data_IF_521602051432
#
_entry.id   IF_521602051432
#
_cell.length_a   1.000
_cell.length_b   1.000
_cell.length_c   1.000
_cell.angle_alpha   90.00
_cell.angle_beta   90.00
_cell.angle_gamma   90.00
#
_symmetry.space_group_name_H-M   'P 1'
#
loop_
_entity.id
_entity.type
_entity.pdbx_description
1 polymer ?
#
# COMPACT_ATOMS: atom_id res chain seq x y z
N UNK A 1 24.32 -1.26 -12.36
CA UNK A 1 22.61 -1.03 -12.24
C UNK A 1 22.41 -0.79 -14.01
N UNK A 2 23.19 0.53 -14.28
CA UNK A 2 22.31 0.96 -15.30
C UNK A 2 22.55 0.11 -16.65
N UNK A 3 23.96 -0.60 -17.37
CA UNK A 3 24.09 -1.49 -18.20
C UNK A 3 23.32 -2.52 -18.12
N UNK A 4 22.91 -3.33 -17.02
CA UNK A 4 22.17 -4.50 -16.80
C UNK A 4 20.81 -4.25 -16.99
N UNK A 5 20.07 -2.90 -16.47
CA UNK A 5 18.39 -3.22 -16.44
C UNK A 5 17.91 -2.35 -17.75
N UNK A 6 18.82 -1.21 -18.08
CA UNK A 6 18.10 -0.24 -18.62
C UNK A 6 18.47 -0.63 -20.23
N UNK A 7 17.31 -0.78 -20.83
CA UNK A 7 17.42 -1.76 -22.06
C UNK A 7 15.85 -1.50 -22.81
N UNK A 8 15.65 -1.54 -23.89
CA UNK A 8 14.34 -1.39 -24.12
C UNK A 8 13.40 -2.82 -24.77
N UNK A 9 14.10 -3.64 -24.39
CA UNK A 9 13.61 -5.05 -24.07
C UNK A 9 13.10 -4.92 -22.48
N UNK A 10 13.59 -4.76 -21.27
CA UNK A 10 12.98 -4.49 -20.27
C UNK A 10 12.32 -2.94 -19.52
N UNK A 11 11.44 -2.47 -20.37
CA UNK A 11 11.05 -1.59 -20.80
C UNK A 11 9.34 -1.55 -20.98
N UNK A 12 8.33 -0.79 -20.36
CA UNK A 12 7.28 -1.19 -21.07
C UNK A 12 7.47 0.69 -21.78
N UNK A 13 6.20 1.28 -22.73
CA UNK A 13 5.89 2.25 -23.40
C UNK A 13 4.56 2.49 -23.38
N UNK A 14 3.96 3.67 -22.81
CA UNK A 14 2.36 3.88 -22.59
C UNK A 14 2.01 5.29 -23.28
N UNK A 15 1.33 5.24 -24.10
CA UNK A 15 0.62 6.13 -24.94
C UNK A 15 -0.47 6.58 -24.80
N UNK A 16 -0.71 8.13 -24.29
CA UNK A 16 -2.22 8.07 -24.58
C UNK A 16 -2.35 9.73 -24.74
N UNK A 17 -3.45 9.66 -25.52
CA UNK A 17 -3.78 11.69 -26.24
C UNK A 17 -4.60 11.16 -27.25
N UNK A 18 -4.30 12.65 -28.10
CA UNK A 18 -4.52 12.62 -29.56
C UNK A 18 -3.65 12.63 -30.12
N UNK A 19 -2.80 11.77 -30.43
CA UNK A 19 -1.86 11.71 -31.47
C UNK A 19 -2.02 10.64 -32.36
N UNK A 20 -1.45 11.12 -33.61
CA UNK A 20 -1.10 10.12 -35.01
C UNK A 20 -0.24 8.95 -34.20
N UNK A 21 -0.96 7.51 -34.05
CA UNK A 21 -0.14 6.43 -33.08
C UNK A 21 0.57 5.64 -33.85
N UNK A 22 0.13 5.65 -35.53
CA UNK A 22 0.70 5.30 -36.19
C UNK A 22 2.21 5.93 -36.94
N UNK A 23 2.11 7.30 -36.98
CA UNK A 23 3.08 8.12 -37.36
C UNK A 23 4.14 7.69 -36.08
N UNK A 24 3.67 7.97 -34.65
CA UNK A 24 4.29 7.66 -33.13
C UNK A 24 5.15 6.46 -33.07
N UNK A 25 4.15 5.15 -33.37
CA UNK A 25 4.80 4.11 -33.49
C UNK A 25 6.14 3.72 -34.60
N UNK A 26 5.76 4.16 -35.35
CA UNK A 26 7.17 4.08 -36.81
C UNK A 26 8.17 5.26 -35.87
N UNK A 27 7.96 6.28 -35.69
CA UNK A 27 9.31 6.99 -34.89
C UNK A 27 9.74 6.51 -33.93
N UNK A 28 9.16 5.63 -32.40
CA UNK A 28 9.95 5.23 -31.84
C UNK A 28 10.71 4.31 -32.15
N UNK A 29 10.15 3.17 -33.09
CA UNK A 29 10.52 1.99 -34.02
C UNK A 29 12.17 2.44 -34.56
N UNK A 30 12.01 3.81 -35.47
CA UNK A 30 13.08 3.74 -36.45
C UNK A 30 13.93 5.25 -35.89
N UNK A 31 13.51 5.73 -34.98
CA UNK A 31 14.37 6.61 -34.31
C UNK A 31 15.03 5.97 -33.25
N UNK A 32 14.56 5.33 -32.25
CA UNK A 32 15.13 4.76 -30.86
C UNK A 32 15.43 2.76 -30.63
N UNK A 33 13.91 2.19 -31.51
CA UNK A 33 14.06 0.82 -30.84
C UNK A 33 15.14 -0.40 -31.79
N UNK A 34 14.97 0.41 -32.93
CA UNK A 34 16.02 0.14 -34.44
C UNK A 34 17.29 0.37 -34.00
N UNK A 35 17.84 0.72 -33.27
CA UNK A 35 19.28 1.10 -32.57
C UNK A 35 19.93 -0.35 -31.53
N UNK A 36 18.54 -1.04 -31.13
CA UNK A 36 19.11 -2.18 -30.20
C UNK A 36 18.48 -3.40 -30.42
N UNK A 37 19.23 -4.19 -30.33
CA UNK A 37 18.97 -6.02 -30.48
C UNK A 37 18.27 -6.48 -29.44
N UNK A 38 16.75 -7.08 -29.69
CA UNK A 38 16.31 -7.81 -28.43
C UNK A 38 17.22 -8.70 -27.58
N UNK A 39 17.05 -8.43 -26.46
CA UNK A 39 17.58 -9.45 -25.52
C UNK A 39 17.18 -9.90 -24.44
N UNK A 40 17.18 -10.85 -23.15
CA UNK A 40 16.79 -11.12 -22.46
C UNK A 40 17.40 -10.03 -20.94
N UNK A 41 16.46 -9.54 -20.36
CA UNK A 41 16.49 -9.05 -19.07
C UNK A 41 15.85 -9.43 -18.03
N UNK A 42 17.10 -10.06 -17.15
CA UNK A 42 16.68 -10.64 -15.70
C UNK A 42 16.23 -9.84 -14.28
N UNK A 43 14.93 -8.88 -14.88
CA UNK A 43 14.72 -7.97 -13.83
C UNK A 43 13.66 -8.38 -12.78
N UNK A 44 12.63 -9.85 -12.79
CA UNK A 44 12.05 -10.08 -11.88
C UNK A 44 12.09 -10.00 -10.47
N UNK A 45 11.30 -9.83 -9.79
CA UNK A 45 11.38 -9.13 -8.07
C UNK A 45 10.56 -10.72 -7.55
N UNK A 46 11.21 -11.87 -7.06
CA UNK A 46 10.73 -12.44 -6.48
C UNK A 46 9.74 -12.01 -5.22
N UNK A 47 8.66 -13.28 -4.85
CA UNK A 47 7.68 -13.24 -3.82
C UNK A 47 8.76 -13.36 -2.40
N UNK A 48 7.92 -12.44 -1.86
CA UNK A 48 8.91 -12.73 -0.09
C UNK A 48 7.74 -13.93 0.53
N UNK A 49 8.33 -14.84 0.89
CA UNK A 49 8.06 -16.07 1.62
C UNK A 49 7.07 -15.74 2.48
N UNK A 50 6.17 -15.55 3.32
CA UNK A 50 5.47 -15.71 4.37
C UNK A 50 6.10 -15.78 5.45
N UNK A 51 6.07 -14.96 6.47
CA UNK A 51 6.78 -15.36 7.96
C UNK A 51 6.11 -16.45 8.66
N UNK A 52 6.84 -17.40 9.07
CA UNK A 52 6.15 -18.51 10.32
C UNK A 52 5.45 -17.49 11.48
N UNK A 53 5.67 -16.57 11.80
CA UNK A 53 5.01 -15.63 12.86
C UNK A 53 4.88 -14.37 12.30
N UNK A 54 3.92 -13.39 13.08
CA UNK A 54 4.12 -11.62 13.22
C UNK A 54 5.47 -11.71 13.62
N UNK A 55 6.55 -11.00 12.87
CA UNK A 55 7.48 -10.28 13.77
C UNK A 55 7.58 -8.95 14.35
N UNK A 56 8.16 -9.03 15.20
CA UNK A 56 8.71 -7.66 15.91
C UNK A 56 9.73 -7.15 16.17
N UNK A 57 10.09 -5.93 16.29
CA UNK A 57 11.30 -5.43 15.83
C UNK A 57 10.88 -3.49 15.89
N UNK A 58 12.08 -3.35 16.40
CA UNK A 58 12.25 -1.70 17.35
C UNK A 58 13.80 -0.98 16.34
N UNK A 59 13.21 0.26 15.83
CA UNK A 59 14.29 0.85 14.97
C UNK A 59 14.25 2.07 15.53
N UNK A 60 15.41 2.93 15.30
CA UNK A 60 15.36 4.12 16.26
C UNK A 60 15.04 5.22 14.72
N UNK A 61 14.67 6.35 14.89
CA UNK A 61 14.74 7.40 14.11
C UNK A 61 15.37 9.02 14.50
N UNK A 62 15.90 9.98 14.30
CA UNK A 62 16.53 11.16 14.40
C UNK A 62 15.28 11.91 14.87
N UNK A 63 15.46 12.82 15.83
CA UNK A 63 15.29 13.81 16.33
C UNK A 63 16.21 15.09 16.76
N UNK A 64 15.59 16.48 16.68
CA UNK A 64 16.72 17.63 16.78
C UNK A 64 17.33 17.40 18.36
N UNK A 65 18.22 17.92 18.65
CA UNK A 65 19.10 17.83 19.53
C UNK A 65 18.17 18.69 20.79
N UNK A 66 17.18 19.62 20.58
CA UNK A 66 16.44 20.31 21.31
C UNK A 66 15.28 19.72 21.89
N UNK A 67 14.49 18.86 20.84
CA UNK A 67 13.03 18.32 21.16
C UNK A 67 13.38 17.65 22.42
N UNK A 68 11.94 17.55 22.70
CA UNK A 68 11.62 16.38 23.44
C UNK A 68 11.60 14.97 22.66
N UNK A 69 11.97 13.74 23.56
CA UNK A 69 11.88 12.36 22.92
C UNK A 69 10.54 11.78 23.86
N UNK A 70 9.55 12.39 24.75
CA UNK A 70 7.58 11.85 25.26
C UNK A 70 6.91 12.22 23.85
N UNK A 71 6.22 11.33 23.72
CA UNK A 71 5.28 10.94 22.84
C UNK A 71 5.68 10.95 21.63
N UNK A 72 6.81 10.71 20.86
CA UNK A 72 7.79 10.49 19.69
C UNK A 72 7.85 8.99 19.47
N UNK A 73 7.05 8.09 20.17
CA UNK A 73 7.08 6.84 19.52
C UNK A 73 5.92 6.78 18.36
N UNK A 74 6.01 5.67 17.59
CA UNK A 74 5.32 5.44 16.48
C UNK A 74 5.46 4.02 16.41
N UNK A 75 4.31 3.67 16.36
CA UNK A 75 3.69 2.08 16.23
C UNK A 75 3.25 1.97 14.95
N UNK A 76 3.54 0.83 13.94
CA UNK A 76 3.28 0.60 12.88
C UNK A 76 3.06 -1.48 12.71
N UNK A 77 1.76 -1.37 12.35
CA UNK A 77 1.43 -3.10 11.96
C UNK A 77 0.84 -3.40 10.28
N UNK A 78 2.34 -3.96 9.61
CA UNK A 78 2.38 -4.00 8.36
C UNK A 78 1.80 -5.43 8.14
N UNK A 79 0.52 -5.28 7.07
CA UNK A 79 0.20 -7.12 6.44
C UNK A 79 0.42 -7.04 5.24
N UNK A 80 1.67 -8.12 4.63
CA UNK A 80 2.14 -8.55 3.24
C UNK A 80 1.00 -9.41 2.95
N UNK A 81 0.43 -9.06 1.84
CA UNK A 81 -1.04 -10.25 1.20
C UNK A 81 0.14 -10.99 -0.19
N UNK A 82 -0.96 -12.05 -0.47
CA UNK A 82 -0.59 -12.73 -0.91
C UNK A 82 -0.46 -11.90 -3.06
N UNK A 83 0.34 -12.56 -3.86
CA UNK A 83 0.82 -12.10 -5.26
C UNK A 83 -0.23 -12.34 -5.73
N UNK A 84 -1.44 -13.25 -5.66
CA UNK A 84 -2.69 -13.91 -6.53
C UNK A 84 -3.59 -13.13 -5.88
N UNK A 85 -3.92 -12.09 -5.81
CA UNK A 85 -5.03 -11.36 -5.23
C UNK A 85 -5.87 -10.24 -6.66
N UNK A 86 -7.00 -11.02 -6.89
CA UNK A 86 -8.58 -10.30 -7.81
C UNK A 86 -7.98 -8.99 -7.76
N UNK A 87 -8.55 -8.23 -8.65
CA UNK A 87 -8.96 -7.03 -8.93
C UNK A 87 -9.95 -6.76 -8.01
N UNK A 88 -11.04 -7.33 -7.78
CA UNK A 88 -12.14 -7.01 -6.75
C UNK A 88 -11.88 -7.51 -5.53
N UNK A 89 -10.96 -8.34 -4.85
CA UNK A 89 -10.06 -8.64 -3.67
C UNK A 89 -9.10 -7.74 -2.80
N UNK A 90 -8.58 -6.72 -3.84
CA UNK A 90 -7.90 -5.38 -3.82
C UNK A 90 -8.57 -4.17 -3.83
N UNK A 91 -9.84 -4.16 -4.29
CA UNK A 91 -10.61 -3.08 -4.26
C UNK A 91 -11.48 -3.64 -2.88
N UNK A 92 -12.17 -4.41 -2.58
CA UNK A 92 -12.34 -4.82 -1.02
C UNK A 92 -11.55 -4.25 -0.03
N UNK A 93 -10.76 -4.59 -0.17
CA UNK A 93 -9.09 -4.76 0.97
C UNK A 93 -9.05 -2.88 0.93
N UNK A 94 -9.32 -2.28 -0.22
CA UNK A 94 -9.40 -0.90 -0.39
C UNK A 94 -10.30 0.01 0.46
N UNK A 95 -11.75 -0.67 0.32
CA UNK A 95 -12.78 -0.09 0.94
C UNK A 95 -12.74 -0.34 2.49
N UNK A 96 -12.28 -1.74 2.77
CA UNK A 96 -12.12 -2.00 3.97
C UNK A 96 -11.08 -0.85 5.07
N UNK A 97 -9.86 -0.83 3.98
CA UNK A 97 -9.31 0.03 4.50
C UNK A 97 -9.66 1.70 5.26
N UNK A 98 -10.43 2.01 4.12
CA UNK A 98 -11.25 3.06 4.35
C UNK A 98 -12.14 3.30 5.25
N UNK A 99 -12.81 2.30 5.52
CA UNK A 99 -13.91 1.63 7.07
C UNK A 99 -13.04 1.61 8.37
N UNK A 100 -12.25 1.17 8.14
CA UNK A 100 -11.20 1.02 9.07
C UNK A 100 -10.65 1.91 10.14
N UNK A 101 -10.06 2.98 9.18
CA UNK A 101 -9.29 3.74 9.16
C UNK A 101 -10.02 5.50 8.89
N UNK A 102 -10.22 5.65 7.81
CA UNK A 102 -10.35 6.92 7.37
C UNK A 102 -11.66 7.37 7.22
N UNK A 103 -12.79 6.55 7.41
CA UNK A 103 -13.70 7.42 7.62
C UNK A 103 -14.16 7.91 9.03
N UNK A 104 -15.15 8.65 9.00
CA UNK A 104 -15.68 9.35 10.04
C UNK A 104 -16.41 8.20 11.21
N UNK A 105 -16.10 8.14 12.44
CA UNK A 105 -16.51 6.78 12.95
C UNK A 105 -15.75 5.32 13.26
N UNK A 106 -14.71 5.79 12.33
CA UNK A 106 -13.67 4.34 11.70
C UNK A 106 -13.95 3.71 13.04
N UNK A 107 -14.38 2.24 13.15
CA UNK A 107 -13.84 1.48 14.68
C UNK A 107 -12.31 1.11 14.85
N UNK A 108 -11.40 1.21 14.18
CA UNK A 108 -10.18 0.72 15.01
C UNK A 108 -9.32 2.45 14.56
N UNK A 109 -9.20 3.09 13.94
CA UNK A 109 -9.01 4.35 14.69
C UNK A 109 -9.90 5.20 15.54
N UNK A 110 -11.07 4.85 16.39
CA UNK A 110 -11.69 5.31 17.43
C UNK A 110 -11.12 4.49 18.52
N UNK A 111 -10.89 3.28 18.11
CA UNK A 111 -10.76 2.50 19.69
C UNK A 111 -9.22 2.66 20.08
N UNK A 112 -8.33 2.92 19.24
CA UNK A 112 -7.14 3.21 19.42
C UNK A 112 -6.70 4.51 20.05
N UNK A 113 -7.75 6.00 19.29
CA UNK A 113 -7.71 7.10 20.07
C UNK A 113 -8.27 7.32 21.60
N UNK A 114 -9.27 6.51 21.81
CA UNK A 114 -9.73 6.58 23.26
C UNK A 114 -9.44 5.69 23.47
N UNK A 115 -8.69 4.95 23.63
CA UNK A 115 -7.69 4.42 24.71
C UNK A 115 -6.15 5.65 24.77
N UNK A 116 -6.36 6.27 23.94
CA UNK A 116 -4.88 7.21 24.15
C UNK A 116 -3.56 6.56 23.97
N UNK A 117 -3.46 5.53 22.91
CA UNK A 117 -2.33 4.83 22.56
C UNK A 117 -1.66 5.84 22.02
N UNK A 118 -2.10 7.04 21.22
CA UNK A 118 -1.58 8.25 20.05
C UNK A 118 -2.01 8.90 20.34
N UNK A 119 -1.70 10.04 19.53
CA UNK A 119 -1.82 10.99 18.90
C UNK A 119 -2.97 11.45 17.48
N UNK A 120 -2.22 10.51 16.82
CA UNK A 120 -2.97 10.20 15.34
C UNK A 120 -2.90 8.70 15.35
N UNK A 121 -3.79 8.50 13.62
CA UNK A 121 -3.97 7.09 13.45
C UNK A 121 -4.26 6.73 12.23
N UNK A 122 -3.20 6.61 11.41
CA UNK A 122 -3.49 6.51 9.87
C UNK A 122 -3.48 5.40 9.41
N UNK A 123 -3.36 4.84 8.29
CA UNK A 123 -3.45 3.66 7.90
C UNK A 123 -2.95 3.77 6.04
N UNK A 124 -3.20 2.93 5.53
CA UNK A 124 -2.98 2.57 3.57
C UNK A 124 -2.67 1.31 3.52
N UNK A 125 -3.46 1.29 2.01
CA UNK A 125 -3.54 0.11 1.22
C UNK A 125 -2.87 0.38 0.18
N UNK A 126 -1.40 -0.48 0.06
CA UNK A 126 -0.65 -0.24 -1.07
C UNK A 126 -0.78 -1.62 -1.79
N UNK A 127 -1.18 -1.19 -3.11
CA UNK A 127 -1.65 -2.53 -4.19
C UNK A 127 -0.82 -2.29 -5.31
N UNK A 128 -0.12 -0.98 -5.19
CA UNK A 128 1.18 -1.31 -6.54
C UNK A 128 2.33 -2.19 -6.26
N UNK A 129 2.09 -2.88 -5.59
CA UNK A 129 3.65 -4.00 -5.43
C UNK A 129 3.02 -5.51 -5.71
N UNK A 130 3.82 -6.30 -5.51
CA UNK A 130 3.61 -7.88 -5.98
C UNK A 130 2.61 -8.47 -5.10
N UNK A 131 2.69 -7.94 -4.00
CA UNK A 131 2.37 -8.86 -2.80
C UNK A 131 1.94 -7.43 -1.82
N UNK A 132 1.02 -7.12 -2.47
CA UNK A 132 0.07 -5.47 -1.67
C UNK A 132 0.54 -5.17 -0.03
N UNK A 133 0.62 -4.35 0.47
CA UNK A 133 0.89 -4.59 1.85
C UNK A 133 -0.60 -3.03 2.35
N UNK A 134 -1.23 -4.02 3.16
CA UNK A 134 -1.92 -3.14 4.53
C UNK A 134 -1.06 -2.62 5.59
N UNK A 135 -1.54 -1.29 6.12
CA UNK A 135 -1.32 -1.05 7.16
C UNK A 135 -1.40 -0.11 8.49
N UNK A 136 -1.54 0.05 9.72
CA UNK A 136 -1.99 0.54 10.54
C UNK A 136 -0.55 1.69 11.22
N UNK A 137 -1.06 2.64 11.42
CA UNK A 137 0.38 3.51 12.44
C UNK A 137 -0.56 4.57 13.38
N UNK A 138 0.38 4.41 14.18
CA UNK A 138 -0.33 5.38 15.31
C UNK A 138 1.21 5.89 15.59
N UNK A 139 0.77 7.25 15.56
CA UNK A 139 2.06 8.76 16.06
C UNK A 139 1.46 9.31 17.78
N UNK A 140 2.60 9.92 17.88
CA UNK A 140 2.30 10.43 19.52
C UNK A 140 2.39 9.71 20.45
N UNK A 141 3.22 8.11 20.36
CA UNK A 141 2.77 7.47 21.63
C UNK A 141 4.34 7.56 22.06
N UNK A 142 4.06 6.53 22.94
CA UNK A 142 5.81 5.58 24.00
C UNK A 142 5.83 4.60 23.86
N UNK A 143 7.19 4.37 23.75
CA UNK A 143 7.74 2.72 22.98
C UNK A 143 7.23 1.54 23.82
N UNK A 144 6.49 1.60 24.92
CA UNK A 144 5.83 0.72 26.30
C UNK A 144 4.71 0.65 25.76
N UNK A 145 3.75 1.16 25.04
CA UNK A 145 2.71 1.08 24.78
C UNK A 145 2.81 -0.12 23.43
N UNK A 146 3.71 -0.37 22.24
CA UNK A 146 4.04 -1.56 21.34
C UNK A 146 2.36 -2.56 22.05
N UNK A 147 2.58 -3.51 22.58
CA UNK A 147 1.49 -4.41 23.61
C UNK A 147 0.51 -3.71 23.47
N UNK A 148 -0.18 -2.93 24.03
CA UNK A 148 -1.47 -2.20 23.92
C UNK A 148 -1.85 -1.94 22.31
N UNK A 149 -0.96 -1.26 21.77
CA UNK A 149 -1.40 -0.83 20.12
C UNK A 149 -1.71 -2.33 19.85
N UNK A 150 -0.75 -3.44 19.86
CA UNK A 150 -1.22 -4.65 18.99
C UNK A 150 -2.44 -5.08 19.65
N UNK A 151 -2.64 -5.62 20.75
CA UNK A 151 -4.09 -6.33 21.62
C UNK A 151 -5.14 -5.37 20.73
N UNK A 152 -5.28 -4.19 21.01
CA UNK A 152 -6.68 -3.39 20.17
C UNK A 152 -6.83 -3.70 18.67
N UNK A 153 -5.61 -3.85 18.45
CA UNK A 153 -5.89 -3.75 16.90
C UNK A 153 -6.31 -5.22 16.32
N UNK A 154 -6.32 -6.54 17.44
CA UNK A 154 -5.97 -7.58 16.75
C UNK A 154 -7.51 -7.89 17.77
N UNK A 155 -8.15 -7.27 18.82
CA UNK A 155 -9.34 -7.44 19.64
C UNK A 155 -10.02 -6.52 18.90
N UNK A 156 -10.14 -5.23 18.25
CA UNK A 156 -11.19 -4.79 17.22
C UNK A 156 -11.64 -5.20 15.99
N UNK A 157 -9.87 -6.11 15.29
CA UNK A 157 -9.85 -6.63 13.98
C UNK A 157 -11.18 -8.26 14.05
N UNK A 158 -10.61 -8.56 15.05
CA UNK A 158 -11.44 -9.98 15.77
C UNK A 158 -13.04 -9.66 16.11
N UNK A 159 -13.07 -8.45 16.45
CA UNK A 159 -15.16 -8.43 17.15
C UNK A 159 -15.26 -7.97 15.84
N UNK A 160 -14.88 -7.29 15.16
CA UNK A 160 -15.26 -6.86 13.78
C UNK A 160 -15.87 -8.24 12.80
N UNK A 161 -14.81 -9.26 12.84
CA UNK A 161 -14.88 -10.53 11.68
C UNK A 161 -15.94 -11.14 12.53
N UNK A 162 -16.19 -11.08 13.93
CA UNK A 162 -17.74 -11.85 14.38
C UNK A 162 -18.48 -11.75 14.24
N UNK A 163 -19.00 -10.10 15.03
CA UNK A 163 -19.95 -9.34 15.45
C UNK A 163 -20.72 -8.88 13.63
N UNK A 164 -19.61 -8.63 12.41
CA UNK A 164 -20.27 -8.38 11.20
C UNK A 164 -19.55 -6.50 10.87
N UNK A 165 -19.30 -6.61 9.75
CA UNK A 165 -19.25 -5.07 9.67
C UNK A 165 -20.24 -3.93 9.47
N UNK A 166 -20.39 -2.74 9.77
CA UNK A 166 -21.99 -2.24 9.76
C UNK A 166 -21.67 -1.94 7.98
N UNK A 167 -23.03 -2.08 7.43
CA UNK A 167 -23.73 -2.56 5.98
C UNK A 167 -23.79 -1.41 5.36
N UNK A 168 -24.19 -0.18 6.70
CA UNK A 168 -24.11 1.32 6.07
C UNK A 168 -22.88 1.54 5.66
N UNK A 169 -21.59 1.81 6.51
CA UNK A 169 -20.05 2.37 6.12
C UNK A 169 -19.55 1.56 5.08
N UNK A 170 -19.77 -0.27 4.87
CA UNK A 170 -19.49 -0.46 3.61
C UNK A 170 -20.42 0.03 2.47
N UNK A 171 -21.38 0.29 2.38
CA UNK A 171 -22.26 0.62 1.10
C UNK A 171 -21.49 2.26 0.71
N UNK A 172 -21.54 2.74 2.05
CA UNK A 172 -21.46 4.30 1.88
C UNK A 172 -19.83 4.44 1.31
N UNK A 173 -18.68 3.37 2.03
CA UNK A 173 -17.40 3.51 1.06
C UNK A 173 -17.05 3.11 -0.23
N UNK A 174 -17.67 2.21 -1.12
CA UNK A 174 -18.11 1.46 -1.98
C UNK A 174 -18.47 2.55 -2.60
N UNK A 175 -19.74 3.17 -2.49
CA UNK A 175 -20.43 4.84 -3.42
C UNK A 175 -19.06 5.64 -3.27
N UNK A 176 -18.19 6.09 -2.87
CA UNK A 176 -16.95 7.01 -2.52
C UNK A 176 -16.45 6.22 -3.31
N UNK A 177 -15.59 5.16 -3.63
CA UNK A 177 -14.56 4.16 -4.34
C UNK A 177 -15.57 4.61 -5.82
N UNK A 178 -16.83 4.09 -6.13
CA UNK A 178 -17.46 4.10 -7.28
C UNK A 178 -16.89 5.44 -8.05
N UNK A 179 -17.32 6.27 -7.15
CA UNK A 179 -17.68 7.96 -7.28
C UNK A 179 -16.18 7.95 -7.95
N UNK A 180 -15.05 7.53 -7.46
CA UNK A 180 -13.68 8.04 -7.52
C UNK A 180 -13.11 7.70 -9.08
N UNK A 181 -13.55 6.34 -9.17
CA UNK A 181 -13.53 5.46 -9.97
C UNK A 181 -13.81 6.44 -11.06
N UNK A 182 -15.53 6.43 -11.46
CA UNK A 182 -15.74 7.02 -12.36
C UNK A 182 -15.47 8.44 -12.78
N UNK A 183 -15.63 9.60 -11.62
CA UNK A 183 -15.16 10.61 -12.45
C UNK A 183 -13.16 10.83 -12.74
N UNK A 184 -12.55 10.15 -11.94
CA UNK A 184 -11.33 10.11 -12.49
C UNK A 184 -10.30 12.08 -12.28
N UNK A 185 -11.63 12.35 -11.27
CA UNK A 185 -10.69 14.06 -11.36
C UNK A 185 -10.09 13.42 -9.98
N UNK A 186 -8.61 13.94 -10.51
CA UNK A 186 -7.18 13.47 -10.06
C UNK A 186 -6.75 15.30 -9.52
N UNK A 187 -7.94 15.77 -9.04
CA UNK A 187 -7.46 17.53 -8.74
C UNK A 187 -6.56 18.22 -9.89
N UNK A 188 -6.72 18.06 -11.13
CA UNK A 188 -6.15 18.84 -12.36
C UNK A 188 -5.63 18.02 -12.97
N UNK A 189 -4.61 16.84 -12.75
CA UNK A 189 -3.62 16.14 -13.48
C UNK A 189 -4.44 15.50 -14.57
N UNK A 190 -3.26 15.17 -15.81
CA UNK A 190 -3.83 14.85 -16.85
C UNK A 190 -4.48 13.08 -16.73
N UNK A 191 -5.53 13.09 -17.24
CA UNK A 191 -6.30 11.13 -16.98
C UNK A 191 -5.25 10.37 -17.43
N UNK A 192 -4.87 10.83 -18.52
CA UNK A 192 -3.70 9.71 -19.07
C UNK A 192 -2.97 9.10 -18.34
N UNK A 193 -2.41 10.21 -17.10
CA UNK A 193 -1.13 9.44 -16.23
C UNK A 193 -1.18 8.46 -15.72
N UNK A 194 -2.80 8.59 -14.45
CA UNK A 194 -3.62 8.13 -13.70
C UNK A 194 -3.61 6.81 -14.43
N UNK A 195 -4.11 6.33 -15.92
CA UNK A 195 -4.80 5.34 -16.05
C UNK A 195 -3.72 4.58 -16.42
N UNK A 196 -2.17 5.20 -17.05
CA UNK A 196 -0.90 4.90 -17.18
C UNK A 196 -0.20 4.05 -15.91
N UNK A 197 -0.37 4.31 -15.03
CA UNK A 197 -0.05 4.16 -13.61
C UNK A 197 -0.34 3.21 -13.19
N UNK A 198 -1.98 2.97 -13.28
CA UNK A 198 -2.90 1.98 -13.09
C UNK A 198 -2.77 0.72 -13.94
N UNK A 199 -2.17 0.46 -15.04
CA UNK A 199 -1.78 -0.12 -16.38
C UNK A 199 -0.83 -0.64 -15.40
N UNK A 200 0.51 -0.07 -15.27
CA UNK A 200 1.60 -0.50 -15.32
C UNK A 200 1.56 -1.33 -13.66
N UNK A 201 0.50 -0.96 -12.52
CA UNK A 201 0.24 -1.52 -11.57
C UNK A 201 0.30 -3.32 -11.88
N UNK A 202 -0.75 -3.47 -12.89
CA UNK A 202 -0.50 -4.45 -13.41
C UNK A 202 0.32 -4.99 -14.89
N UNK A 203 1.20 -4.43 -15.47
CA UNK A 203 1.90 -4.96 -16.77
C UNK A 203 3.00 -5.44 -15.89
N UNK A 204 3.68 -4.44 -14.87
CA UNK A 204 5.01 -4.85 -14.50
C UNK A 204 4.70 -6.11 -13.68
N UNK A 205 3.89 -6.84 -13.32
CA UNK A 205 3.64 -8.52 -13.00
C UNK A 205 3.43 -9.57 -13.97
N UNK A 206 3.39 -9.09 -15.46
CA UNK A 206 3.08 -9.84 -16.32
C UNK A 206 1.31 -10.24 -16.45
N UNK A 207 0.51 -8.99 -15.81
CA UNK A 207 -0.87 -9.41 -15.90
C UNK A 207 -1.20 -8.22 -16.99
N UNK A 208 -2.37 -8.37 -17.36
CA UNK A 208 -3.57 -7.84 -18.31
C UNK A 208 -3.61 -6.25 -17.80
N UNK A 209 -2.69 -5.34 -18.55
CA UNK A 209 -2.65 -3.82 -18.11
C UNK A 209 -4.28 -3.26 -18.08
N UNK A 210 -5.31 -3.68 -19.20
CA UNK A 210 -6.71 -3.57 -18.96
C UNK A 210 -7.07 -3.53 -17.72
N UNK A 211 -7.04 -4.97 -17.31
CA UNK A 211 -7.98 -5.60 -16.22
C UNK A 211 -7.83 -4.35 -15.00
N UNK A 212 -6.90 -3.75 -14.71
CA UNK A 212 -7.15 -2.81 -13.80
C UNK A 212 -7.67 -1.57 -14.07
N UNK A 213 -8.37 -0.85 -15.07
CA UNK A 213 -9.16 -0.50 -15.60
C UNK A 213 -10.78 -0.61 -15.89
N UNK A 214 -11.24 -2.38 -15.64
CA UNK A 214 -12.30 -2.73 -15.47
C UNK A 214 -12.88 -3.14 -14.35
N UNK A 215 -13.14 -1.99 -13.42
CA UNK A 215 -13.76 -2.16 -12.54
C UNK A 215 -15.15 -2.32 -12.41
N UNK A 216 -16.39 -2.20 -13.18
CA UNK A 216 -17.37 -1.76 -13.14
C UNK A 216 -18.08 -3.32 -12.86
N UNK A 217 -17.56 -4.46 -13.17
CA UNK A 217 -18.14 -5.30 -12.50
C UNK A 217 -17.96 -6.03 -10.82
N UNK A 218 -16.65 -5.52 -10.71
CA UNK A 218 -16.02 -5.99 -9.82
C UNK A 218 -16.79 -5.28 -8.68
N UNK A 219 -17.26 -3.89 -9.02
CA UNK A 219 -18.08 -3.06 -8.09
C UNK A 219 -19.48 -3.46 -7.70
N UNK A 220 -19.78 -4.08 -8.55
CA UNK A 220 -21.76 -4.49 -8.48
C UNK A 220 -21.89 -6.13 -8.02
N UNK A 221 -20.46 -6.76 -7.93
CA UNK A 221 -19.77 -7.76 -7.13
C UNK A 221 -19.98 -7.19 -5.99
N UNK A 222 -19.25 -6.84 -6.13
CA UNK A 222 -18.91 -6.41 -3.98
C UNK A 222 -20.33 -5.75 -3.73
N UNK A 223 -21.32 -4.91 -3.89
CA UNK A 223 -22.67 -4.25 -3.62
C UNK A 223 -23.05 -5.34 -3.17
N UNK A 224 -22.78 -6.46 -4.17
CA UNK A 224 -23.91 -8.06 -3.93
C UNK A 224 -23.40 -8.73 -2.30
N UNK A 225 -21.95 -8.38 -2.34
CA UNK A 225 -21.32 -9.35 -1.05
C UNK A 225 -21.65 -8.71 0.14
N UNK A 226 -21.96 -6.63 0.24
CA UNK A 226 -21.84 -6.61 1.16
C UNK A 226 -23.43 -7.48 2.37
N UNK A 227 -23.91 -7.99 1.43
CA UNK A 227 -25.49 -8.65 2.17
C UNK A 227 -24.91 -9.67 2.41
N UNK A 228 -23.37 -9.88 2.27
CA UNK A 228 -23.34 -11.67 2.83
C UNK A 228 -21.79 -11.51 3.74
N UNK A 229 -20.55 -12.48 4.13
CA UNK A 229 -19.70 -12.54 5.77
C UNK A 229 -18.35 -12.41 4.62
N UNK A 230 -18.40 -11.66 3.22
CA UNK A 230 -17.36 -11.66 2.37
C UNK A 230 -16.40 -10.80 3.10
N UNK A 231 -16.81 -9.56 3.66
CA UNK A 231 -15.67 -8.57 3.66
C UNK A 231 -15.05 -8.84 5.19
N UNK A 232 -16.11 -9.65 6.14
CA UNK A 232 -15.45 -10.29 7.37
C UNK A 232 -14.44 -11.29 6.94
N UNK A 233 -14.75 -12.37 6.09
CA UNK A 233 -13.73 -13.27 5.43
C UNK A 233 -12.14 -12.63 5.04
N UNK A 234 -12.73 -11.92 4.61
CA UNK A 234 -11.17 -10.98 4.29
C UNK A 234 -10.65 -10.32 5.51
N UNK A 235 -11.55 -10.10 6.24
CA UNK A 235 -10.38 -9.32 7.55
C UNK A 235 -9.79 -10.54 8.10
N UNK A 236 -10.60 -11.85 8.07
CA UNK A 236 -9.99 -12.98 8.78
C UNK A 236 -9.08 -13.67 7.80
N UNK A 237 -9.30 -13.89 6.60
CA UNK A 237 -7.62 -13.97 5.69
C UNK A 237 -6.77 -13.09 5.41
N UNK A 238 -6.91 -12.00 5.48
CA UNK A 238 -5.75 -11.13 5.45
C UNK A 238 -4.91 -9.98 6.65
N UNK A 239 -6.02 -9.87 7.60
CA UNK A 239 -5.42 -9.26 8.83
C UNK A 239 -5.36 -10.15 10.16
N UNK A 240 -6.36 -11.32 10.37
CA UNK A 240 -6.10 -11.88 11.63
C UNK A 240 -5.29 -13.07 11.49
N UNK A 241 -5.67 -14.08 10.53
CA UNK A 241 -4.80 -15.29 10.29
C UNK A 241 -3.26 -15.26 9.23
N UNK A 242 -3.54 -14.03 8.69
CA UNK A 242 -2.15 -14.11 7.49
C UNK A 242 -1.04 -13.76 9.03
N UNK A 243 0.01 -15.03 8.55
CA UNK A 243 1.39 -14.68 9.88
C UNK A 243 2.37 -13.70 8.74
N UNK A 244 2.26 -13.09 8.12
CA UNK A 244 3.46 -12.12 6.67
C UNK A 244 2.91 -10.81 7.50
N UNK A 245 3.22 -10.61 9.05
CA UNK A 245 2.76 -9.50 9.54
C UNK A 245 4.15 -8.83 10.03
N UNK A 246 4.33 -7.68 10.05
CA UNK A 246 5.42 -6.68 10.74
C UNK A 246 5.17 -5.79 11.67
N UNK A 247 5.26 -5.89 13.16
CA UNK A 247 4.70 -4.95 14.17
C UNK A 247 6.47 -4.05 14.62
N UNK A 248 6.07 -3.03 14.05
CA UNK A 248 7.27 -2.23 14.51
C UNK A 248 7.19 -0.94 15.45
N UNK A 249 8.02 -0.86 16.38
CA UNK A 249 8.40 0.43 17.65
C UNK A 249 9.19 1.77 16.74
N UNK A 250 9.21 2.52 16.22
CA UNK A 250 10.22 3.61 16.23
C UNK A 250 10.32 4.28 17.25
N UNK A 251 11.40 4.40 17.38
CA UNK A 251 11.89 5.03 18.79
C UNK A 251 12.49 6.53 18.36
N UNK A 252 12.00 7.22 18.90
CA UNK A 252 13.12 8.57 18.92
C UNK A 252 14.17 8.60 19.86
N UNK A 253 15.01 9.11 18.76
CA UNK A 253 16.42 9.14 19.21
C UNK A 253 17.80 10.36 18.72
N UNK A 254 17.98 10.92 19.50
CA UNK A 254 19.01 12.38 19.34
C UNK A 254 20.58 11.73 18.42
N UNK A 255 21.01 12.46 17.93
CA UNK A 255 22.79 12.15 17.56
C UNK A 255 22.74 11.01 16.23
N UNK A 256 21.66 11.11 15.29
CA UNK A 256 21.51 9.57 14.68
C UNK A 256 22.30 10.09 13.16
N UNK A 257 21.35 11.35 12.89
CA UNK A 257 21.77 12.02 12.05
C UNK A 257 23.19 12.42 12.08
N UNK A 258 24.20 12.77 13.05
CA UNK A 258 25.60 13.57 12.79
C UNK A 258 26.20 11.95 12.79
N UNK A 259 26.38 11.08 13.45
CA UNK A 259 26.45 9.52 13.39
C UNK A 259 26.84 9.34 11.99
N UNK A 260 25.66 9.22 11.57
CA UNK A 260 25.45 8.57 9.82
C UNK A 260 26.64 9.58 8.84
N UNK A 261 26.63 11.06 8.93
CA UNK A 261 27.21 11.79 8.79
C UNK A 261 28.92 11.46 8.67
N UNK A 262 29.22 11.47 10.26
CA UNK A 262 30.67 10.86 10.15
C UNK A 262 30.98 9.76 9.37
N UNK A 263 29.78 8.34 9.84
CA UNK A 263 30.19 7.71 8.84
C UNK A 263 30.51 7.47 7.67
N UNK A 264 30.12 8.25 7.01
CA UNK A 264 29.72 8.33 5.11
C UNK A 264 31.24 9.68 4.94
N UNK A 265 31.27 10.55 6.06
CA UNK A 265 32.27 10.94 5.58
C UNK A 265 33.50 9.77 5.58
N UNK A 266 33.86 9.09 6.85
CA UNK A 266 34.98 8.19 6.59
C UNK A 266 35.02 7.48 5.57
N UNK A 267 33.44 7.22 4.84
CA UNK A 267 33.88 6.58 3.62
C UNK A 267 33.77 6.98 2.17
N UNK A 268 33.99 8.29 2.26
CA UNK A 268 34.15 8.96 0.91
C UNK A 268 35.93 9.11 1.03
N UNK A 269 36.39 9.66 2.14
CA UNK A 269 37.84 9.83 2.27
C UNK A 269 38.55 8.60 2.52
N UNK A 270 38.01 7.22 2.14
CA UNK A 270 38.87 6.16 1.75
C UNK A 270 38.77 5.49 0.62
#
# INVERSE_FOLDING_TARGET
FHRRFYHPSNSYIYLYGDMDIENTLKYIDEEYLSAFDRRCVYSEVGTQKAFAKRVITEKNYNIADGENIANKAIHALYAAMTDCMTTKESLAIRILNYVLIDMDGAPLKKALLDAGVGSDVSGAYEDSYKQPVWSIVVTGSEPERQGEFSQIVDHTLRKLALTGLDKKMLTAALNRTEFILRENDYQGRPKGLFYGIRAMDMWLYDRDPIEALRYYDDINGLRKAIETDYFEGLLLKYLIKNPHQVLITMKAKKGIDEKKRIEVAEQLDA
#
